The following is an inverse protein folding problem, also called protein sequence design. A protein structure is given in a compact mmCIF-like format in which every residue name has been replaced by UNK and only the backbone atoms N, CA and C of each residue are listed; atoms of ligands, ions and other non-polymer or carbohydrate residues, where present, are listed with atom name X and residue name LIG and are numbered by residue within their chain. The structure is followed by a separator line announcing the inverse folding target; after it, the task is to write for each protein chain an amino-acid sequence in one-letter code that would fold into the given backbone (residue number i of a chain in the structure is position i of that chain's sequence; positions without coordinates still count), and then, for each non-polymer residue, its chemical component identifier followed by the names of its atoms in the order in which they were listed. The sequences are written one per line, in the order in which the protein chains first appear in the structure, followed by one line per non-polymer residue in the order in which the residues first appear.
data_IF_712865890284
#
_entry.id   IF_712865890284
#
_cell.length_a   1.000
_cell.length_b   1.000
_cell.length_c   1.000
_cell.angle_alpha   90.00
_cell.angle_beta   90.00
_cell.angle_gamma   90.00
#
_symmetry.space_group_name_H-M   'P 1'
#
loop_
_entity.id
_entity.type
_entity.pdbx_description
1 polymer ?
#
# COMPACT_ATOMS: atom_id res chain seq x y z
N UNK A 1 -52.99 5.33 36.75
CA UNK A 1 -51.89 5.30 37.34
C UNK A 1 -50.71 5.30 35.75
N UNK A 2 -50.05 5.91 35.92
CA UNK A 2 -48.67 6.00 33.88
C UNK A 2 -47.56 6.16 34.95
N UNK A 3 -47.00 5.06 34.78
CA UNK A 3 -45.04 4.62 35.55
C UNK A 3 -44.81 5.72 34.31
N UNK A 4 -43.18 6.36 35.07
CA UNK A 4 -42.88 7.40 34.26
C UNK A 4 -41.52 6.46 33.96
N UNK A 5 -40.93 6.07 32.77
CA UNK A 5 -39.69 5.32 32.60
C UNK A 5 -38.68 6.41 32.73
N UNK A 6 -38.00 6.00 33.94
CA UNK A 6 -36.68 7.00 34.43
C UNK A 6 -35.51 6.72 33.14
N UNK A 7 -35.13 8.01 32.32
CA UNK A 7 -33.94 7.92 31.76
C UNK A 7 -32.70 6.98 31.75
N UNK A 8 -32.21 6.14 31.49
CA UNK A 8 -30.84 5.38 31.40
C UNK A 8 -29.95 6.38 31.90
N UNK A 9 -29.58 6.43 32.72
CA UNK A 9 -28.40 7.64 33.09
C UNK A 9 -27.47 7.15 32.11
N UNK A 10 -26.71 7.93 30.73
CA UNK A 10 -25.51 7.77 29.88
C UNK A 10 -24.71 8.03 31.17
N UNK A 11 -24.11 6.80 31.24
CA UNK A 11 -22.61 6.27 31.77
C UNK A 11 -22.34 7.43 31.45
N UNK A 12 -21.56 8.29 32.31
CA UNK A 12 -20.26 9.21 31.25
C UNK A 12 -18.85 8.38 31.93
N UNK A 13 -18.92 7.92 30.27
CA UNK A 13 -17.55 7.17 30.10
C UNK A 13 -16.60 8.41 30.94
N UNK A 14 -16.23 8.03 31.60
CA UNK A 14 -14.63 8.73 32.51
C UNK A 14 -13.46 8.90 30.95
N UNK A 15 -13.53 9.71 31.16
CA UNK A 15 -12.51 10.62 30.03
C UNK A 15 -11.48 9.47 29.80
N UNK A 16 -10.61 8.81 30.51
CA UNK A 16 -9.85 7.74 30.34
C UNK A 16 -10.65 6.77 29.19
N UNK A 17 -11.51 6.09 29.46
CA UNK A 17 -11.97 5.05 28.86
C UNK A 17 -12.54 6.00 27.55
N UNK A 18 -12.60 6.70 27.43
CA UNK A 18 -13.17 7.22 25.94
C UNK A 18 -11.58 7.46 25.11
N UNK A 19 -10.72 8.19 25.39
CA UNK A 19 -9.31 7.78 25.59
C UNK A 19 -9.13 6.72 24.55
N UNK A 20 -8.87 5.80 25.43
CA UNK A 20 -8.85 4.13 25.17
C UNK A 20 -9.31 4.00 24.10
N UNK A 21 -10.55 4.50 24.03
CA UNK A 21 -11.78 3.73 23.08
C UNK A 21 -11.12 4.35 21.71
N UNK A 22 -10.54 5.71 21.90
CA UNK A 22 -9.93 5.97 20.55
C UNK A 22 -8.86 5.80 20.18
N UNK A 23 -7.71 5.43 21.31
CA UNK A 23 -6.70 4.69 20.69
C UNK A 23 -6.82 3.23 19.92
N UNK A 24 -7.79 2.64 20.64
CA UNK A 24 -8.30 1.32 19.99
C UNK A 24 -8.55 1.81 18.31
N UNK A 25 -9.40 2.59 18.15
CA UNK A 25 -10.04 2.93 16.60
C UNK A 25 -8.62 3.34 15.87
N UNK A 26 -7.54 4.48 16.59
CA UNK A 26 -6.56 4.46 15.84
C UNK A 26 -5.44 3.06 15.15
N UNK A 27 -5.28 2.33 16.02
CA UNK A 27 -4.93 0.89 15.77
C UNK A 27 -5.11 0.35 14.98
N UNK A 28 -6.80 0.39 14.96
CA UNK A 28 -7.73 -0.16 13.89
C UNK A 28 -7.17 0.27 12.49
N UNK A 29 -7.24 1.51 12.87
CA UNK A 29 -7.08 2.21 11.86
C UNK A 29 -5.66 2.55 10.75
N UNK A 30 -4.50 2.60 11.15
CA UNK A 30 -3.16 2.24 11.52
C UNK A 30 -3.13 0.72 10.57
N UNK A 31 -3.69 -0.45 11.17
CA UNK A 31 -3.58 -1.73 10.50
C UNK A 31 -4.45 -1.81 9.34
N UNK A 32 -5.86 -1.11 8.72
CA UNK A 32 -6.44 -1.36 8.00
C UNK A 32 -5.64 -0.47 6.67
N UNK A 33 -4.86 0.94 7.26
CA UNK A 33 -3.94 1.90 6.03
C UNK A 33 -3.05 1.19 5.75
N UNK A 34 -2.26 -0.04 6.48
CA UNK A 34 -1.19 -0.50 5.58
C UNK A 34 -1.38 -2.03 5.03
N UNK A 35 -2.63 -2.13 5.23
CA UNK A 35 -3.09 -3.98 4.92
C UNK A 35 -3.46 -2.97 3.40
N UNK A 36 -4.05 -1.68 3.35
CA UNK A 36 -4.84 -1.21 1.68
C UNK A 36 -3.48 -0.60 0.80
N UNK A 37 -2.44 0.05 1.72
CA UNK A 37 -1.07 -0.12 0.84
C UNK A 37 -0.71 -1.15 0.57
N UNK A 38 -0.58 -1.81 1.50
CA UNK A 38 0.20 -3.67 0.85
C UNK A 38 -0.12 -4.17 0.02
N UNK A 39 -1.65 -4.62 0.10
CA UNK A 39 -2.77 -4.74 -1.24
C UNK A 39 -2.35 -4.14 -2.60
N UNK A 40 -2.62 -2.34 -2.56
CA UNK A 40 -1.98 -1.95 -3.65
C UNK A 40 -1.08 -2.04 -4.27
N UNK A 41 0.25 -2.74 -3.37
CA UNK A 41 1.47 -2.00 -3.84
C UNK A 41 1.43 -3.74 -4.47
N UNK A 42 0.68 -4.79 -4.00
CA UNK A 42 0.89 -6.54 -4.05
C UNK A 42 0.34 -6.47 -5.67
N UNK A 43 -0.74 -5.89 -5.82
CA UNK A 43 -1.54 -5.95 -7.26
C UNK A 43 -0.73 -5.16 -8.11
N UNK A 44 -0.25 -4.14 -8.36
CA UNK A 44 1.06 -3.34 -8.96
C UNK A 44 1.91 -4.21 -9.51
N UNK A 45 2.59 -4.95 -8.53
CA UNK A 45 3.82 -5.55 -8.56
C UNK A 45 3.26 -6.94 -9.25
N UNK A 46 2.25 -7.64 -9.03
CA UNK A 46 1.25 -8.70 -9.90
C UNK A 46 1.09 -8.38 -11.52
N UNK A 47 1.20 -6.93 -11.47
CA UNK A 47 0.75 -6.88 -12.69
C UNK A 47 1.85 -6.59 -13.87
N UNK A 48 2.98 -5.90 -13.13
CA UNK A 48 4.35 -6.33 -13.73
C UNK A 48 4.91 -7.60 -13.68
N UNK A 49 5.00 -8.74 -13.01
CA UNK A 49 5.33 -9.97 -12.77
C UNK A 49 4.27 -10.77 -14.36
N UNK A 50 3.08 -10.47 -14.30
CA UNK A 50 2.38 -11.02 -15.14
C UNK A 50 2.56 -10.55 -16.87
N UNK A 51 3.19 -9.07 -16.80
CA UNK A 51 3.94 -8.26 -17.80
C UNK A 51 4.89 -9.34 -18.41
N UNK A 52 6.11 -9.70 -17.57
CA UNK A 52 7.17 -10.32 -17.62
C UNK A 52 7.10 -11.69 -17.95
N UNK A 53 6.25 -12.52 -17.50
CA UNK A 53 6.22 -13.85 -17.68
C UNK A 53 5.18 -14.15 -19.09
N UNK A 54 4.07 -12.71 -18.81
CA UNK A 54 3.14 -13.72 -20.98
C UNK A 54 4.02 -13.52 -21.84
N UNK A 55 3.42 -13.77 -23.14
CA UNK A 55 4.47 -13.19 -24.20
C UNK A 55 4.57 -11.88 -24.56
N UNK A 56 3.92 -10.87 -23.81
CA UNK A 56 4.53 -9.68 -23.93
C UNK A 56 5.93 -9.11 -23.93
N UNK A 57 6.46 -10.10 -23.09
CA UNK A 57 7.82 -10.44 -22.46
C UNK A 57 8.73 -10.32 -23.78
N UNK A 58 8.29 -11.35 -24.69
CA UNK A 58 8.96 -11.35 -26.11
C UNK A 58 9.13 -9.77 -26.87
N UNK A 59 8.25 -8.83 -26.63
CA UNK A 59 8.48 -7.81 -26.95
C UNK A 59 9.10 -7.36 -26.36
N UNK A 60 9.53 -6.93 -25.17
CA UNK A 60 10.96 -6.13 -24.20
C UNK A 60 11.93 -6.49 -25.06
N UNK A 61 12.80 -5.43 -25.23
CA UNK A 61 14.05 -5.74 -25.78
C UNK A 61 15.13 -6.11 -24.73
N UNK A 62 16.11 -6.44 -25.09
CA UNK A 62 17.25 -7.03 -24.05
C UNK A 62 17.89 -6.19 -22.80
N UNK A 63 17.40 -4.92 -23.38
CA UNK A 63 17.86 -3.34 -22.43
C UNK A 63 16.84 -3.60 -21.46
N UNK A 64 15.43 -3.42 -22.08
CA UNK A 64 14.64 -2.90 -20.95
C UNK A 64 14.41 -4.29 -20.03
N UNK A 65 14.90 -5.49 -20.30
CA UNK A 65 14.91 -6.91 -19.36
C UNK A 65 15.83 -6.45 -18.48
N UNK A 66 17.20 -5.70 -18.95
CA UNK A 66 18.23 -5.93 -17.96
C UNK A 66 18.52 -4.56 -16.62
N UNK A 67 16.99 -3.28 -17.43
CA UNK A 67 17.10 -2.47 -16.41
C UNK A 67 16.15 -2.48 -15.27
N UNK A 68 15.00 -3.71 -15.72
CA UNK A 68 14.01 -4.52 -15.05
C UNK A 68 14.84 -5.19 -14.13
N UNK A 69 15.81 -5.92 -13.94
CA UNK A 69 16.82 -6.83 -13.39
C UNK A 69 17.63 -6.05 -12.25
N UNK A 70 17.98 -4.77 -12.47
CA UNK A 70 19.28 -3.98 -11.60
C UNK A 70 17.88 -3.04 -11.06
N UNK A 71 17.33 -2.62 -11.62
CA UNK A 71 15.99 -1.87 -10.83
C UNK A 71 15.81 -2.80 -9.70
N UNK A 72 15.34 -3.48 -9.83
CA UNK A 72 14.49 -5.37 -8.65
C UNK A 72 15.42 -5.29 -7.55
N UNK A 73 17.37 -5.63 -8.17
CA UNK A 73 18.26 -5.78 -7.59
C UNK A 73 18.87 -4.51 -6.93
N UNK A 74 18.76 -3.70 -7.07
CA UNK A 74 18.61 -2.32 -6.08
C UNK A 74 18.16 -2.81 -4.81
N UNK A 75 17.01 -2.44 -5.39
CA UNK A 75 15.93 -2.36 -4.17
C UNK A 75 16.02 -3.69 -3.06
N UNK A 76 16.35 -5.11 -3.53
CA UNK A 76 15.99 -6.05 -3.01
C UNK A 76 17.31 -5.90 -1.73
N UNK A 77 17.92 -5.09 -2.11
CA UNK A 77 19.87 -4.83 -1.21
C UNK A 77 19.09 -4.17 -0.06
N UNK A 78 18.17 -3.15 -0.40
CA UNK A 78 18.22 -1.39 0.47
C UNK A 78 17.14 -1.67 1.14
N UNK A 79 16.36 -3.09 1.47
CA UNK A 79 14.76 -3.17 2.31
C UNK A 79 15.51 -4.05 3.39
N UNK A 80 15.00 -3.31 4.66
CA UNK A 80 15.20 -3.81 6.18
C UNK A 80 13.85 -4.33 6.67
N UNK A 81 13.05 -4.91 6.59
CA UNK A 81 11.65 -5.36 6.91
C UNK A 81 11.51 -5.73 7.92
N UNK A 82 12.48 -5.31 9.13
CA UNK A 82 12.38 -5.93 10.66
C UNK A 82 12.37 -4.35 10.91
N UNK A 83 12.94 -3.32 10.28
CA UNK A 83 12.77 -1.62 10.93
C UNK A 83 11.38 -1.01 10.64
N UNK A 84 11.00 -1.65 9.79
CA UNK A 84 8.93 -1.14 9.63
C UNK A 84 9.30 0.07 9.61
N UNK A 85 10.00 0.85 8.91
CA UNK A 85 10.60 2.31 8.02
C UNK A 85 9.76 2.31 6.72
N UNK A 86 8.80 3.40 7.00
CA UNK A 86 8.06 3.79 5.96
C UNK A 86 8.57 4.12 4.50
N UNK A 87 10.34 4.54 5.08
CA UNK A 87 10.97 4.38 3.48
C UNK A 87 10.98 3.63 2.89
N UNK A 88 10.97 2.55 3.80
CA UNK A 88 11.13 0.98 2.47
C UNK A 88 10.09 0.71 1.96
N UNK A 89 8.63 0.66 2.85
CA UNK A 89 7.55 1.19 1.87
C UNK A 89 7.47 2.02 0.93
N UNK A 90 8.12 3.34 0.75
CA UNK A 90 8.11 4.38 -0.17
C UNK A 90 8.76 3.51 -1.57
N UNK A 91 10.06 3.41 -1.07
CA UNK A 91 10.76 2.55 -2.12
C UNK A 91 10.19 1.63 -3.38
N UNK A 92 9.68 0.56 -2.57
CA UNK A 92 9.02 -0.50 -3.14
C UNK A 92 7.61 0.22 -4.19
N UNK A 93 7.35 1.32 -3.65
CA UNK A 93 6.09 2.22 -4.47
C UNK A 93 7.05 2.93 -5.61
N UNK A 94 8.28 3.68 -5.28
CA UNK A 94 8.78 3.92 -6.38
C UNK A 94 8.78 2.94 -7.34
N UNK A 95 9.88 1.82 -7.08
CA UNK A 95 10.31 0.76 -7.94
C UNK A 95 9.26 -0.11 -8.80
N UNK A 96 7.52 0.41 -8.45
CA UNK A 96 6.29 -0.22 -8.60
C UNK A 96 6.27 0.56 -10.44
N UNK A 97 6.27 2.07 -10.15
CA UNK A 97 6.02 2.96 -10.74
C UNK A 97 7.15 2.92 -12.18
N UNK A 98 8.27 2.76 -11.55
CA UNK A 98 9.63 2.57 -12.59
C UNK A 98 9.26 1.57 -13.57
N UNK A 99 8.56 0.47 -13.16
CA UNK A 99 8.51 -0.94 -13.84
C UNK A 99 7.43 -0.66 -14.50
N UNK A 100 5.85 0.09 -14.15
CA UNK A 100 4.85 -0.04 -14.73
C UNK A 100 5.44 0.69 -16.27
N UNK A 101 6.52 2.60 -16.22
CA UNK A 101 6.57 3.05 -16.96
C UNK A 101 7.61 1.97 -18.11
N UNK A 102 8.07 1.06 -18.09
CA UNK A 102 8.99 0.04 -18.40
C UNK A 102 8.03 -1.07 -19.09
N UNK A 103 7.21 -1.58 -18.27
CA UNK A 103 5.78 -2.09 -19.20
C UNK A 103 5.32 -1.79 -19.93
N UNK A 104 4.89 -0.86 -19.66
CA UNK A 104 2.98 -0.09 -20.19
C UNK A 104 3.63 1.32 -20.77
N UNK A 105 4.69 1.19 -21.42
CA UNK A 105 5.04 2.16 -22.65
C UNK A 105 3.96 3.52 -23.10
N UNK A 106 3.23 2.61 -23.60
CA UNK A 106 1.83 3.42 -24.50
C UNK A 106 1.15 4.71 -23.76
N UNK A 107 0.64 4.07 -22.28
CA UNK A 107 -0.02 4.97 -21.11
C UNK A 107 0.91 6.29 -20.83
N UNK A 108 2.37 6.13 -20.73
CA UNK A 108 2.83 7.67 -20.09
C UNK A 108 2.74 9.17 -21.21
N UNK A 109 1.88 8.73 -22.41
CA UNK A 109 1.63 10.32 -22.90
C UNK A 109 0.33 10.79 -22.47
N UNK A 110 -0.33 10.43 -21.51
CA UNK A 110 -1.48 11.27 -20.70
C UNK A 110 -1.35 11.71 -19.66
N UNK A 111 -0.09 12.09 -19.20
CA UNK A 111 -0.29 13.12 -17.79
C UNK A 111 0.70 14.74 -17.91
N UNK A 112 -0.26 15.31 -19.07
CA UNK A 112 -0.41 16.73 -19.12
C UNK A 112 -1.81 17.44 -19.79
N UNK A 113 -1.86 17.52 -18.60
CA UNK A 113 -3.49 18.50 -18.56
C UNK A 113 -3.56 18.84 -17.20
#
# INVERSE_FOLDING_TARGET
MKKKKRPKKQRESSPVTMLAGELAILRRDLRATIRAYAARLEIDLAESVAAVSSKRAESLSREQLHDIRDLTIMVKRKLKPEKGRRKDLRKIDSLIHDLHSITHPAESRNSSK
#
